data_IF_525202733029
#
_entry.id   IF_525202733029
#
_cell.length_a   1.000
_cell.length_b   1.000
_cell.length_c   1.000
_cell.angle_alpha   90.00
_cell.angle_beta   90.00
_cell.angle_gamma   90.00
#
_symmetry.space_group_name_H-M   'P 1'
#
loop_
_entity.id
_entity.type
_entity.pdbx_description
1 polymer ?
#
# COMPACT_ATOMS: atom_id res chain seq x y z
N UNK A 1 11.77 -28.94 64.31
CA UNK A 1 11.06 -29.01 62.93
C UNK A 1 11.18 -27.78 62.32
N UNK A 2 11.80 -27.00 61.22
CA UNK A 2 12.40 -25.97 61.25
C UNK A 2 12.03 -25.80 59.53
N UNK A 3 10.60 -24.95 59.16
CA UNK A 3 9.82 -25.37 57.69
C UNK A 3 10.78 -24.23 56.97
N UNK A 4 11.65 -23.97 55.54
CA UNK A 4 11.81 -23.68 54.88
C UNK A 4 10.49 -22.89 53.97
N UNK A 5 10.80 -21.58 53.80
CA UNK A 5 10.06 -21.35 53.12
C UNK A 5 10.60 -20.98 51.56
N UNK A 6 10.23 -21.39 50.50
CA UNK A 6 10.89 -20.81 49.66
C UNK A 6 10.24 -20.29 48.45
N UNK A 7 11.13 -18.76 48.57
CA UNK A 7 10.21 -17.71 47.95
C UNK A 7 10.37 -17.53 46.27
N UNK A 8 9.49 -17.80 45.62
CA UNK A 8 9.79 -18.01 43.95
C UNK A 8 9.29 -16.29 43.75
N UNK A 9 10.52 -16.03 42.85
CA UNK A 9 11.00 -15.02 42.16
C UNK A 9 10.62 -14.88 41.04
N UNK A 10 9.27 -14.13 40.48
CA UNK A 10 8.58 -14.34 39.16
C UNK A 10 9.35 -13.31 38.72
N UNK A 11 10.40 -13.81 37.70
CA UNK A 11 11.61 -12.42 36.89
C UNK A 11 10.07 -11.90 35.50
N UNK A 12 9.18 -11.15 35.47
CA UNK A 12 8.88 -10.15 34.43
C UNK A 12 9.97 -10.14 33.28
N UNK A 13 10.09 -10.80 32.21
CA UNK A 13 10.88 -11.14 31.07
C UNK A 13 9.95 -9.99 31.06
N UNK A 14 10.74 -8.64 30.12
CA UNK A 14 9.71 -7.47 29.39
C UNK A 14 10.39 -7.65 28.27
N UNK A 15 10.04 -7.68 27.19
CA UNK A 15 10.34 -8.51 25.90
C UNK A 15 10.11 -6.67 25.21
N UNK A 16 11.13 -5.58 24.99
CA UNK A 16 10.93 -4.64 23.97
C UNK A 16 11.06 -4.85 23.10
N UNK A 17 10.08 -4.97 22.30
CA UNK A 17 9.94 -4.84 20.73
C UNK A 17 10.41 -3.53 20.29
N UNK A 18 11.65 -3.60 19.52
CA UNK A 18 12.35 -2.31 18.91
C UNK A 18 11.73 -2.37 17.28
N UNK A 19 11.01 -2.28 17.04
CA UNK A 19 10.26 -2.48 15.65
C UNK A 19 11.24 -0.98 14.89
N UNK A 20 12.30 -1.50 14.56
CA UNK A 20 13.03 -0.35 14.04
C UNK A 20 13.07 -0.08 12.25
N UNK A 21 12.89 0.57 11.86
CA UNK A 21 12.54 0.92 10.02
C UNK A 21 13.36 0.04 9.15
N UNK A 22 14.76 -1.19 9.55
CA UNK A 22 15.11 -1.97 8.99
C UNK A 22 14.13 -3.34 8.82
N UNK A 23 13.20 -3.55 9.72
CA UNK A 23 12.61 -4.43 9.33
C UNK A 23 11.40 -4.18 7.83
N UNK A 24 10.65 -3.08 7.77
CA UNK A 24 9.62 -2.54 6.68
C UNK A 24 10.87 -2.92 5.50
N UNK A 25 11.92 -2.59 4.99
CA UNK A 25 12.64 -2.85 4.20
C UNK A 25 12.97 -4.08 3.53
N UNK A 26 13.32 -4.55 4.84
CA UNK A 26 13.42 -6.03 4.69
C UNK A 26 12.02 -7.32 4.15
N UNK A 27 11.19 -6.51 4.96
CA UNK A 27 9.89 -7.50 4.72
C UNK A 27 9.59 -7.16 3.12
N UNK A 28 9.55 -5.71 2.58
CA UNK A 28 9.82 -5.39 0.96
C UNK A 28 10.30 -6.09 0.19
N UNK A 29 11.69 -6.05 0.70
CA UNK A 29 12.69 -7.20 0.11
C UNK A 29 12.43 -8.60 -0.36
N UNK A 30 12.29 -9.55 1.23
CA UNK A 30 11.73 -10.61 0.85
C UNK A 30 10.19 -11.19 0.19
N UNK A 31 8.96 -10.07 -0.21
CA UNK A 31 7.67 -10.15 -0.62
C UNK A 31 8.27 -9.39 -1.99
N UNK A 32 9.13 -9.35 -2.74
CA UNK A 32 9.56 -8.83 -3.75
C UNK A 32 10.06 -10.15 -4.43
N UNK A 33 10.29 -11.30 -4.08
CA UNK A 33 10.51 -12.07 -4.66
C UNK A 33 9.37 -13.49 -4.69
N UNK A 34 9.00 -13.62 -5.63
CA UNK A 34 8.25 -14.88 -6.31
C UNK A 34 8.51 -16.18 -6.21
N UNK A 35 7.75 -16.42 -4.94
CA UNK A 35 7.89 -18.34 -4.56
C UNK A 35 6.99 -18.99 -5.57
N UNK A 36 5.85 -18.47 -6.54
CA UNK A 36 5.15 -19.04 -7.36
C UNK A 36 4.62 -18.14 -8.26
N UNK A 37 4.52 -18.82 -9.55
CA UNK A 37 3.81 -18.18 -10.97
C UNK A 37 2.73 -18.53 -11.28
N UNK A 38 1.86 -19.21 -10.40
CA UNK A 38 0.39 -19.90 -10.86
C UNK A 38 -0.76 -19.18 -10.10
N UNK A 39 -0.59 -17.89 -9.46
CA UNK A 39 -1.52 -17.47 -8.47
C UNK A 39 -2.11 -16.66 -9.42
N UNK A 40 -1.90 -15.49 -10.12
CA UNK A 40 -3.16 -14.64 -10.94
C UNK A 40 -1.78 -14.26 -12.54
N UNK A 41 -2.57 -13.95 -13.13
CA UNK A 41 -2.53 -13.36 -14.46
C UNK A 41 -3.00 -12.52 -14.48
N UNK A 42 -1.95 -11.13 -15.80
CA UNK A 42 -2.44 -10.27 -15.85
C UNK A 42 -3.43 -10.45 -17.20
N UNK A 43 -4.70 -9.63 -17.03
CA UNK A 43 -5.43 -9.62 -18.50
C UNK A 43 -5.71 -8.60 -18.72
N UNK A 44 -5.70 -8.42 -20.06
CA UNK A 44 -6.02 -7.07 -21.10
C UNK A 44 -7.83 -6.75 -21.01
N UNK A 45 -8.40 -7.69 -21.11
CA UNK A 45 -9.76 -7.89 -21.36
C UNK A 45 -10.93 -7.84 -20.51
N UNK A 46 -12.17 -7.34 -20.78
CA UNK A 46 -13.04 -7.19 -20.10
C UNK A 46 -14.30 -8.52 -20.20
N UNK A 47 -13.22 -9.79 -20.71
CA UNK A 47 -13.56 -10.72 -20.62
C UNK A 47 -14.32 -11.59 -19.74
N UNK A 48 -15.43 -12.34 -19.23
CA UNK A 48 -16.08 -12.71 -18.05
C UNK A 48 -15.11 -14.08 -17.38
N UNK A 49 -14.76 -14.17 -16.07
CA UNK A 49 -13.93 -14.84 -15.81
C UNK A 49 -14.19 -16.63 -16.12
N UNK A 50 -13.35 -17.44 -16.43
CA UNK A 50 -14.01 -18.76 -16.17
C UNK A 50 -14.17 -19.08 -14.94
N UNK A 51 -14.93 -20.12 -15.21
CA UNK A 51 -15.34 -20.99 -13.79
C UNK A 51 -14.32 -21.04 -12.85
N UNK A 52 -14.76 -20.92 -11.47
CA UNK A 52 -13.64 -20.60 -10.79
C UNK A 52 -12.85 -19.94 -10.66
N UNK A 53 -12.57 -18.80 -11.74
CA UNK A 53 -11.94 -17.80 -11.31
C UNK A 53 -13.21 -16.33 -11.02
N UNK A 54 -12.08 -15.66 -10.88
CA UNK A 54 -12.45 -14.23 -10.48
C UNK A 54 -11.42 -13.52 -11.39
N UNK A 55 -12.06 -12.36 -11.61
CA UNK A 55 -11.22 -10.48 -12.27
C UNK A 55 -11.34 -10.11 -10.65
N UNK A 56 -9.86 -9.70 -10.85
CA UNK A 56 -9.74 -8.46 -9.57
C UNK A 56 -9.00 -7.56 -10.29
N UNK A 57 -9.97 -6.36 -10.19
CA UNK A 57 -9.42 -4.81 -10.74
C UNK A 57 -8.93 -4.39 -9.87
N UNK A 58 -7.35 -4.17 -9.60
CA UNK A 58 -6.41 -3.30 -8.04
C UNK A 58 -6.19 -1.87 -8.66
N UNK A 59 -6.67 -1.12 -7.92
CA UNK A 59 -6.57 0.36 -7.64
C UNK A 59 -5.22 0.93 -6.82
N UNK A 60 -4.74 1.65 -6.99
CA UNK A 60 -3.66 2.18 -6.18
C UNK A 60 -3.20 3.47 -6.69
N UNK A 61 -3.03 4.85 -5.83
CA UNK A 61 -2.36 6.02 -6.14
C UNK A 61 -1.51 6.65 -5.00
N UNK A 62 -0.53 7.23 -5.76
CA UNK A 62 0.35 8.26 -4.85
C UNK A 62 0.37 9.10 -5.41
N UNK A 63 0.70 10.73 -5.04
CA UNK A 63 1.12 11.86 -5.33
C UNK A 63 2.36 12.31 -4.76
N UNK A 64 3.39 12.41 -5.17
CA UNK A 64 4.87 12.69 -4.95
C UNK A 64 5.16 14.04 -5.52
N UNK A 65 6.04 14.80 -4.30
CA UNK A 65 6.66 16.45 -4.67
C UNK A 65 6.80 16.40 -5.87
N UNK A 66 7.40 17.26 -6.23
CA UNK A 66 8.07 17.51 -7.93
C UNK A 66 9.65 17.46 -7.44
N UNK A 67 10.19 16.81 -8.01
CA UNK A 67 11.33 16.10 -7.52
C UNK A 67 12.63 17.69 -7.83
N UNK A 68 13.47 17.72 -6.82
CA UNK A 68 14.36 18.29 -7.35
C UNK A 68 15.82 17.59 -7.97
N UNK A 69 16.12 18.16 -9.04
CA UNK A 69 16.82 17.45 -9.82
C UNK A 69 17.85 16.50 -9.63
N UNK A 70 17.93 15.64 -8.54
CA UNK A 70 18.86 15.07 -7.80
C UNK A 70 17.71 13.11 -7.93
N UNK A 71 16.89 13.28 -8.29
CA UNK A 71 15.98 11.68 -8.10
C UNK A 71 15.37 11.59 -9.31
N UNK A 72 15.00 10.17 -9.47
CA UNK A 72 14.36 9.59 -10.24
C UNK A 72 14.06 9.92 -11.60
N UNK A 73 14.37 11.14 -12.36
CA UNK A 73 14.27 11.87 -13.46
C UNK A 73 15.10 10.81 -14.36
N UNK A 74 14.36 9.77 -15.63
CA UNK A 74 15.32 9.14 -16.37
C UNK A 74 14.71 7.30 -15.69
N UNK A 75 14.03 7.45 -14.29
CA UNK A 75 14.04 6.18 -14.07
C UNK A 75 12.39 5.53 -14.63
N UNK A 76 11.90 4.82 -14.78
CA UNK A 76 10.77 4.21 -15.66
C UNK A 76 9.21 4.49 -15.11
N UNK A 77 9.45 4.88 -14.21
CA UNK A 77 8.28 4.86 -13.42
C UNK A 77 8.16 4.45 -11.81
N UNK A 78 7.13 5.10 -10.91
CA UNK A 78 7.03 5.08 -9.86
C UNK A 78 6.82 3.43 -9.45
N UNK A 79 7.40 2.71 -8.47
CA UNK A 79 7.40 1.10 -8.48
C UNK A 79 6.35 0.90 -7.66
N UNK A 80 5.46 -0.15 -7.84
CA UNK A 80 4.07 -0.89 -7.23
C UNK A 80 4.45 -1.90 -6.67
N UNK A 81 4.64 -2.34 -5.37
CA UNK A 81 4.95 -3.80 -5.31
C UNK A 81 3.29 -4.88 -4.95
N UNK A 82 3.06 -5.78 -5.57
CA UNK A 82 2.23 -6.45 -5.26
C UNK A 82 2.53 -8.21 -5.01
N UNK A 83 2.68 -9.07 -4.31
CA UNK A 83 2.46 -10.03 -4.03
C UNK A 83 0.79 -11.08 -3.13
N UNK A 84 0.51 -12.08 -4.00
CA UNK A 84 -0.63 -12.77 -3.89
C UNK A 84 -0.46 -13.49 -3.86
N UNK A 85 0.05 -14.36 -2.32
CA UNK A 85 -0.14 -15.66 -1.98
C UNK A 85 1.14 -16.24 -2.76
N UNK A 86 2.35 -15.20 -2.48
CA UNK A 86 3.65 -16.04 -2.71
C UNK A 86 3.99 -15.49 -4.38
N UNK A 87 3.08 -15.08 -5.08
CA UNK A 87 3.30 -14.05 -6.70
C UNK A 87 3.78 -12.98 -6.28
N UNK A 88 4.93 -12.21 -6.62
CA UNK A 88 4.82 -10.97 -6.74
C UNK A 88 5.16 -10.82 -8.10
N UNK A 89 4.55 -9.38 -8.07
CA UNK A 89 5.01 -8.23 -9.38
C UNK A 89 5.27 -7.25 -8.69
N UNK A 90 6.18 -6.57 -9.71
CA UNK A 90 6.79 -4.91 -9.25
C UNK A 90 6.40 -4.21 -10.60
N UNK A 91 5.21 -3.17 -10.77
CA UNK A 91 4.91 -2.64 -11.74
C UNK A 91 5.21 -1.31 -11.26
N UNK A 92 6.10 -0.67 -12.19
CA UNK A 92 7.20 0.73 -12.50
C UNK A 92 5.43 1.39 -13.15
N UNK A 93 4.94 2.46 -12.98
CA UNK A 93 4.11 3.19 -13.29
C UNK A 93 4.80 4.85 -13.59
N UNK A 94 4.65 4.94 -15.01
CA UNK A 94 4.74 6.86 -14.91
C UNK A 94 3.79 7.49 -14.51
N UNK A 95 4.51 8.63 -14.21
CA UNK A 95 3.48 9.61 -13.13
C UNK A 95 3.14 11.13 -14.29
N UNK A 96 1.83 11.55 -14.04
CA UNK A 96 1.66 12.32 -14.58
C UNK A 96 1.56 13.75 -13.61
N UNK A 97 2.38 15.15 -14.41
CA UNK A 97 1.93 16.23 -13.62
C UNK A 97 0.85 16.47 -13.19
N UNK A 98 0.40 16.69 -12.09
CA UNK A 98 -0.86 16.84 -11.11
C UNK A 98 -0.57 18.28 -10.10
N UNK A 99 -1.40 19.19 -10.71
CA UNK A 99 -1.70 20.80 -10.08
C UNK A 99 -3.02 20.64 -9.55
N UNK A 100 -3.48 20.63 -8.22
CA UNK A 100 -4.35 21.19 -7.36
C UNK A 100 -4.18 22.67 -6.59
N UNK A 101 -5.65 23.53 -6.72
CA UNK A 101 -5.28 24.87 -6.02
C UNK A 101 -4.60 24.83 -4.17
N UNK A 102 -4.05 24.90 -3.96
CA UNK A 102 -3.17 25.15 -3.09
C UNK A 102 -4.07 26.16 -2.06
N UNK A 103 -4.95 27.16 -2.26
CA UNK A 103 -5.87 27.74 -1.54
C UNK A 103 -7.32 27.82 -2.32
N UNK A 104 -7.93 27.47 -1.15
CA UNK A 104 -9.83 27.36 -2.03
C UNK A 104 -10.33 28.93 -2.08
N UNK A 105 -11.56 28.70 -2.81
CA UNK A 105 -12.43 30.10 -3.44
C UNK A 105 -12.24 31.41 -1.93
N UNK A 106 -12.06 31.01 -0.73
CA UNK A 106 -12.13 31.83 0.21
C UNK A 106 -10.78 32.57 0.39
N UNK A 107 -10.05 32.02 -0.16
CA UNK A 107 -8.36 32.20 0.11
C UNK A 107 -7.48 31.48 0.99
N UNK A 108 -8.31 30.50 1.86
CA UNK A 108 -7.54 29.36 2.62
C UNK A 108 -7.21 28.91 2.59
N UNK A 109 -6.15 28.67 2.61
CA UNK A 109 -5.29 26.66 2.54
C UNK A 109 -6.11 25.80 1.94
N UNK A 110 -5.87 25.21 0.88
CA UNK A 110 -6.84 24.23 0.83
C UNK A 110 -6.67 23.05 1.94
N UNK A 111 -7.79 21.96 2.24
CA UNK A 111 -7.86 20.70 3.18
C UNK A 111 -7.58 19.74 2.03
N UNK A 112 -7.67 19.60 1.33
CA UNK A 112 -7.23 18.58 -0.06
C UNK A 112 -6.00 18.10 -0.10
N UNK A 113 -5.75 16.92 0.70
CA UNK A 113 -4.55 16.40 0.95
C UNK A 113 -3.40 16.61 -0.15
N UNK A 114 -3.50 16.61 -1.56
CA UNK A 114 -3.22 16.58 -2.82
C UNK A 114 -2.88 17.63 -3.20
N UNK A 115 -2.98 18.69 -2.65
CA UNK A 115 -3.43 20.11 -3.03
C UNK A 115 -1.95 20.43 -3.26
N UNK A 116 -1.85 21.10 -4.37
CA UNK A 116 -0.36 21.91 -4.56
C UNK A 116 0.18 21.25 -5.80
N UNK A 117 1.20 21.66 -6.55
CA UNK A 117 1.96 20.69 -7.61
C UNK A 117 2.33 19.77 -7.25
N UNK A 118 2.45 18.37 -7.82
CA UNK A 118 3.00 16.99 -7.70
C UNK A 118 3.21 16.35 -8.71
N UNK A 119 3.56 14.67 -8.51
CA UNK A 119 3.69 14.00 -9.76
C UNK A 119 2.33 12.71 -9.09
N UNK A 120 1.32 12.27 -9.78
CA UNK A 120 0.29 11.72 -9.89
C UNK A 120 0.77 10.64 -10.42
N UNK A 121 0.89 9.15 -9.52
CA UNK A 121 1.23 7.67 -10.04
C UNK A 121 -0.15 7.06 -10.06
N UNK A 122 -0.77 6.42 -10.59
CA UNK A 122 -1.89 5.87 -10.95
C UNK A 122 -1.42 4.20 -11.18
N UNK A 123 -1.71 3.08 -9.96
CA UNK A 123 -1.97 1.85 -10.89
C UNK A 123 -3.14 1.12 -11.03
N UNK A 124 -3.46 0.83 -12.18
CA UNK A 124 -4.73 0.15 -12.30
C UNK A 124 -4.35 -1.38 -12.96
N UNK A 125 -4.50 -2.37 -12.67
CA UNK A 125 -4.06 -3.73 -12.77
C UNK A 125 -5.11 -4.68 -12.81
N UNK A 126 -5.22 -5.17 -13.95
CA UNK A 126 -6.58 -6.49 -14.25
C UNK A 126 -5.83 -8.04 -13.68
N UNK A 127 -6.29 -8.68 -13.08
CA UNK A 127 -5.92 -9.76 -12.50
C UNK A 127 -6.88 -10.93 -12.58
N UNK A 128 -6.49 -11.70 -13.32
CA UNK A 128 -7.23 -13.26 -12.91
C UNK A 128 -6.60 -14.23 -11.75
N UNK A 129 -7.53 -14.44 -10.95
CA UNK A 129 -7.15 -15.58 -9.84
C UNK A 129 -8.20 -16.50 -9.43
N UNK A 130 -8.28 -17.36 -9.13
CA UNK A 130 -8.52 -18.67 -8.54
C UNK A 130 -9.96 -17.62 -6.94
N UNK A 131 -11.10 -18.34 -7.49
CA UNK A 131 -12.18 -18.38 -6.53
C UNK A 131 -11.34 -18.56 -5.03
N UNK A 132 -11.77 -17.55 -4.56
CA UNK A 132 -11.17 -18.32 -2.60
C UNK A 132 -10.72 -16.96 -1.51
N UNK A 133 -10.08 -17.46 -0.93
CA UNK A 133 -9.59 -16.24 0.05
C UNK A 133 -7.60 -15.88 -0.56
N UNK A 134 -7.55 -14.89 -0.35
CA UNK A 134 -6.32 -14.62 -1.09
C UNK A 134 -5.64 -13.43 -0.44
N UNK A 135 -4.26 -13.58 0.18
CA UNK A 135 -3.46 -12.87 0.91
C UNK A 135 -2.79 -11.77 0.41
N UNK A 136 -2.94 -10.63 0.06
CA UNK A 136 -2.67 -9.82 -0.61
C UNK A 136 -1.52 -8.93 -0.35
N UNK A 137 -0.03 -8.78 0.01
CA UNK A 137 1.03 -7.69 0.33
C UNK A 137 0.94 -6.33 -0.84
N UNK A 138 0.97 -5.38 -0.36
CA UNK A 138 0.74 -4.21 -1.55
C UNK A 138 1.67 -3.33 -0.89
N UNK A 139 3.00 -2.84 -1.49
CA UNK A 139 4.15 -2.44 -1.16
C UNK A 139 4.46 -1.28 -1.47
N UNK A 140 5.28 -0.30 -1.14
CA UNK A 140 5.67 1.20 -1.86
C UNK A 140 7.40 1.05 -1.51
N UNK A 141 8.48 0.07 -2.09
CA UNK A 141 9.41 0.37 -2.29
C UNK A 141 10.06 1.64 -1.57
N UNK A 142 10.11 3.06 -2.68
CA UNK A 142 10.53 4.22 -2.17
C UNK A 142 10.17 5.11 -1.04
N UNK A 143 8.71 4.80 -0.70
CA UNK A 143 8.10 4.88 0.52
C UNK A 143 8.55 4.35 1.94
N UNK A 144 9.14 3.19 1.46
CA UNK A 144 9.80 1.90 2.90
C UNK A 144 8.20 1.77 3.46
N UNK A 145 7.04 1.70 2.68
CA UNK A 145 5.57 1.33 3.17
C UNK A 145 5.28 0.46 2.80
N UNK A 146 4.25 -0.38 3.30
CA UNK A 146 3.53 -1.70 2.79
C UNK A 146 2.33 -1.85 4.14
N UNK A 147 0.99 -2.76 3.45
CA UNK A 147 -0.09 -3.19 4.14
C UNK A 147 -0.32 -4.74 3.06
N UNK A 148 -0.78 -5.72 4.51
CA UNK A 148 -1.03 -6.58 4.03
C UNK A 148 -2.54 -6.64 3.91
N UNK A 149 -3.55 -7.25 2.97
CA UNK A 149 -4.71 -7.17 3.14
C UNK A 149 -5.26 -8.55 3.16
N UNK A 150 -6.51 -9.39 3.54
CA UNK A 150 -7.06 -10.47 3.36
C UNK A 150 -8.32 -10.00 2.60
N UNK A 151 -8.55 -10.67 1.38
CA UNK A 151 -9.78 -10.46 0.52
C UNK A 151 -10.54 -12.28 0.72
N UNK A 152 -11.78 -12.06 -0.10
CA UNK A 152 -12.71 -13.08 -0.29
C UNK A 152 -12.81 -12.95 -1.91
N UNK A 153 -12.55 -13.64 -2.83
CA UNK A 153 -13.04 -13.63 -4.10
C UNK A 153 -13.96 -14.49 -4.57
N UNK A 154 -15.30 -14.03 -5.46
CA UNK A 154 -16.53 -14.87 -5.47
C UNK A 154 -15.95 -15.59 -7.47
N UNK A 155 -16.36 -16.70 -7.42
CA UNK A 155 -16.17 -17.28 -8.83
C UNK A 155 -17.59 -16.84 -10.07
N UNK A 156 -17.01 -16.54 -11.08
CA UNK A 156 -17.23 -15.74 -12.05
C UNK A 156 -17.51 -14.10 -11.71
N UNK A 157 -17.13 -13.56 -10.63
CA UNK A 157 -17.13 -12.41 -10.37
C UNK A 157 -15.90 -11.44 -10.61
N UNK A 158 -16.16 -10.10 -11.02
CA UNK A 158 -15.14 -9.07 -11.09
C UNK A 158 -15.40 -8.43 -9.75
N UNK A 159 -14.00 -8.23 -9.27
CA UNK A 159 -14.22 -7.31 -7.77
C UNK A 159 -13.26 -6.33 -7.74
N UNK A 160 -13.45 -4.96 -7.23
CA UNK A 160 -12.49 -4.08 -7.14
C UNK A 160 -11.63 -4.27 -5.73
N UNK A 161 -10.33 -4.22 -5.97
CA UNK A 161 -9.80 -3.87 -4.50
C UNK A 161 -8.80 -2.34 -4.98
N UNK A 162 -9.23 -1.44 -3.80
CA UNK A 162 -8.75 0.06 -4.00
C UNK A 162 -7.88 0.31 -2.90
N UNK A 163 -6.43 0.87 -3.12
CA UNK A 163 -5.96 1.37 -2.29
C UNK A 163 -5.78 2.91 -2.39
N UNK A 164 -6.28 3.70 -1.17
CA UNK A 164 -6.45 5.30 -1.01
C UNK A 164 -5.32 5.55 -0.41
N UNK A 165 -4.38 6.22 -0.30
CA UNK A 165 -3.19 7.09 0.35
C UNK A 165 -3.85 7.99 1.23
N UNK A 166 -3.83 8.05 2.90
CA UNK A 166 -3.51 8.80 3.45
C UNK A 166 -2.40 9.38 3.72
N UNK A 167 -2.48 10.66 3.71
CA UNK A 167 -0.94 11.58 3.90
C UNK A 167 -0.70 12.23 4.97
N UNK A 168 0.72 11.91 5.51
CA UNK A 168 1.33 12.80 6.91
C UNK A 168 0.66 14.09 6.75
N UNK A 169 0.60 14.56 8.48
CA UNK A 169 -0.09 15.90 8.50
C UNK A 169 1.65 16.60 8.11
N UNK A 170 1.20 18.12 7.87
CA UNK A 170 2.55 19.34 7.89
C UNK A 170 2.21 19.60 9.12
N UNK A 171 3.48 19.71 10.13
CA UNK A 171 3.82 20.03 11.45
C UNK A 171 3.10 21.35 11.62
N UNK A 172 2.53 22.74 11.65
CA UNK A 172 2.40 23.57 11.59
C UNK A 172 2.20 25.05 11.03
N UNK A 173 1.58 25.72 10.70
CA UNK A 173 1.00 26.10 11.54
C UNK A 173 -0.47 25.60 11.79
N UNK A 174 -0.64 24.75 10.70
CA UNK A 174 -2.17 24.04 10.35
C UNK A 174 -1.99 22.61 10.10
N UNK A 175 -2.09 21.63 10.78
CA UNK A 175 -2.69 20.37 10.64
C UNK A 175 -3.81 20.10 10.01
N UNK A 176 -2.47 20.02 8.75
CA UNK A 176 -3.37 20.15 7.25
C UNK A 176 -2.81 18.49 6.82
N UNK A 177 -3.21 17.43 6.62
CA UNK A 177 -2.54 16.38 5.99
C UNK A 177 -1.80 16.78 4.22
N UNK A 178 -0.42 16.12 4.10
CA UNK A 178 -0.22 16.75 2.37
C UNK A 178 0.52 15.49 1.80
N UNK A 179 0.62 15.59 0.89
CA UNK A 179 1.27 14.27 0.11
C UNK A 179 2.95 14.59 0.16
N UNK A 180 3.39 15.98 0.44
CA UNK A 180 4.31 16.66 0.91
C UNK A 180 4.86 15.88 2.02
N UNK A 181 4.22 15.39 2.68
CA UNK A 181 4.63 14.52 4.15
C UNK A 181 5.00 13.12 3.76
N UNK A 182 4.64 12.41 2.41
CA UNK A 182 4.72 11.31 2.24
C UNK A 182 3.64 10.21 2.72
N UNK A 183 3.45 9.25 2.71
CA UNK A 183 2.08 8.26 3.09
C UNK A 183 2.13 7.96 4.58
N UNK A 184 1.02 8.05 5.08
CA UNK A 184 0.64 7.93 6.61
C UNK A 184 0.10 6.22 6.42
N UNK A 185 -0.94 5.50 5.56
CA UNK A 185 -1.12 4.88 5.89
C UNK A 185 -1.84 4.73 4.71
N UNK A 186 -2.87 3.48 4.26
CA UNK A 186 -3.48 3.15 2.67
C UNK A 186 -5.09 2.93 3.56
N UNK A 187 -6.00 3.70 3.09
CA UNK A 187 -7.14 2.86 3.28
C UNK A 187 -7.61 1.63 2.28
N UNK A 188 -7.82 0.67 2.66
CA UNK A 188 -8.03 -0.47 1.84
C UNK A 188 -10.05 -0.64 1.39
N UNK A 189 -10.28 -0.51 0.27
CA UNK A 189 -11.96 -1.24 -0.16
C UNK A 189 -12.15 -2.24 -1.00
N UNK A 190 -12.58 -2.99 -0.78
CA UNK A 190 -13.25 -4.33 -1.43
C UNK A 190 -14.77 -3.98 -2.18
N UNK A 191 -14.57 -4.13 -3.38
CA UNK A 191 -16.34 -3.49 -4.25
C UNK A 191 -16.95 -1.80 -3.63
N UNK A 192 -16.27 -0.93 -3.00
CA UNK A 192 -16.00 0.06 -2.28
C UNK A 192 -16.37 -0.37 -0.66
N UNK A 193 -16.48 -0.88 -0.02
CA UNK A 193 -16.55 -1.24 1.17
C UNK A 193 -15.09 -1.45 2.03
N UNK A 194 -14.61 -0.98 2.92
CA UNK A 194 -14.14 -0.13 3.96
C UNK A 194 -13.54 -1.40 4.43
N UNK A 195 -12.35 -2.25 4.32
CA UNK A 195 -11.94 -3.65 4.45
C UNK A 195 -11.18 -3.54 6.37
#
# INVERSE_FOLDING_TARGET
>A
MRTLEATIVCGALFVMAFTGCGTTSKEIQVKSQSERTDVFMETKADAPAPKGYAVLLLRASIKTPLESDNSLHGKPGYPFLVNIDGQAAMWAVGGIKDSKPAYDTDGKTSRDPEAGEGIKCVLEKRLRLRAGRHQIFFGLPEENFFITTDIMLKGGKKAVLEYKPIYRYKTLPTRIPTFLKGIDKYEVFLNGKQL
#
